data_IF_044584893369
#
_entry.id   IF_044584893369
#
_cell.length_a   1.000
_cell.length_b   1.000
_cell.length_c   1.000
_cell.angle_alpha   90.00
_cell.angle_beta   90.00
_cell.angle_gamma   90.00
#
_symmetry.space_group_name_H-M   'P 1'
#
loop_
_entity.id
_entity.type
_entity.pdbx_description
1 polymer ?
#
# COMPACT_ATOMS: atom_id res chain seq x y z
N UNK A 1 -1.97 -4.34 0.92
CA UNK A 1 -1.05 -3.57 0.16
C UNK A 1 0.48 -4.49 -0.22
N UNK A 2 1.30 -4.85 -1.23
CA UNK A 2 2.15 -5.57 -1.33
C UNK A 2 2.40 -6.74 -0.60
N UNK A 3 1.72 -7.67 -1.35
CA UNK A 3 1.65 -9.25 -0.81
C UNK A 3 2.43 -10.13 -1.90
N UNK A 4 3.52 -9.27 -2.49
CA UNK A 4 4.50 -9.99 -3.69
C UNK A 4 4.43 -9.22 -4.92
N UNK A 5 5.03 -10.06 -5.61
CA UNK A 5 4.72 -9.82 -7.07
C UNK A 5 3.23 -10.81 -7.51
N UNK A 6 2.95 -10.45 -8.55
CA UNK A 6 1.97 -10.38 -9.07
C UNK A 6 1.83 -10.15 -11.22
N UNK A 7 0.96 -10.97 -11.78
CA UNK A 7 1.13 -10.64 -13.57
C UNK A 7 0.98 -9.26 -13.73
N UNK A 8 0.08 -8.14 -12.81
CA UNK A 8 0.26 -7.13 -12.93
C UNK A 8 1.78 -6.35 -12.77
N UNK A 9 2.30 -6.93 -12.13
CA UNK A 9 3.62 -6.17 -11.35
C UNK A 9 4.55 -5.40 -12.69
N UNK A 10 4.39 -5.85 -13.52
CA UNK A 10 4.96 -5.33 -14.98
C UNK A 10 6.88 -5.31 -14.32
N UNK A 11 8.19 -4.20 -13.98
CA UNK A 11 9.42 -4.25 -13.96
C UNK A 11 9.33 -4.00 -12.29
N UNK A 12 8.19 -4.04 -11.76
CA UNK A 12 8.24 -3.76 -9.99
C UNK A 12 8.48 -5.10 -9.24
N UNK A 13 9.04 -5.23 -8.02
CA UNK A 13 9.37 -6.14 -7.15
C UNK A 13 8.25 -6.57 -6.53
N UNK A 14 7.15 -5.97 -6.50
CA UNK A 14 5.69 -6.15 -5.70
C UNK A 14 5.92 -5.81 -3.93
N UNK A 15 7.26 -5.48 -3.52
CA UNK A 15 6.98 -4.82 -2.39
C UNK A 15 6.64 -3.44 -2.04
N UNK A 16 6.57 -3.06 -0.75
CA UNK A 16 6.65 -2.32 0.24
C UNK A 16 7.43 -1.76 0.72
N UNK A 17 8.44 -0.88 0.94
CA UNK A 17 9.02 -0.18 2.16
C UNK A 17 8.52 0.39 3.51
N UNK A 18 9.37 0.03 4.43
CA UNK A 18 8.54 0.57 5.72
C UNK A 18 8.10 2.05 5.46
N UNK A 19 8.92 2.83 5.57
CA UNK A 19 8.58 4.23 4.95
C UNK A 19 7.25 4.85 4.69
N UNK A 20 7.14 3.90 3.27
CA UNK A 20 5.86 3.99 2.64
C UNK A 20 4.38 3.72 3.42
N UNK A 21 4.73 2.61 3.55
CA UNK A 21 3.32 1.66 4.82
C UNK A 21 3.32 2.54 5.80
N UNK A 22 4.27 3.33 6.63
CA UNK A 22 4.12 3.96 7.61
C UNK A 22 3.28 5.42 7.17
N UNK A 23 3.91 5.98 6.60
CA UNK A 23 3.30 6.86 5.67
C UNK A 23 1.60 7.22 5.07
N UNK A 24 1.39 5.73 4.42
CA UNK A 24 0.07 5.61 3.98
C UNK A 24 -0.79 5.43 5.23
N UNK A 25 -0.46 4.77 6.27
CA UNK A 25 -1.07 4.42 7.60
C UNK A 25 -1.79 5.62 7.96
N UNK A 26 -0.50 6.53 8.46
CA UNK A 26 -0.72 7.39 9.31
C UNK A 26 -1.88 8.50 8.29
N UNK A 27 -1.48 9.01 7.26
CA UNK A 27 -2.55 9.38 6.36
C UNK A 27 -4.15 8.79 6.23
N UNK A 28 -4.20 7.72 6.08
CA UNK A 28 -5.34 7.02 6.14
C UNK A 28 -6.33 6.74 7.31
N UNK A 29 -5.72 6.97 8.34
CA UNK A 29 -6.52 7.18 9.83
C UNK A 29 -6.23 8.83 10.42
N UNK A 30 -5.88 9.44 9.66
CA UNK A 30 -6.05 10.90 9.87
C UNK A 30 -7.02 11.57 8.98
N UNK A 31 -7.19 11.06 7.77
CA UNK A 31 -8.31 11.85 6.95
C UNK A 31 -9.71 11.29 7.13
N UNK A 32 -9.96 10.21 8.11
CA UNK A 32 -11.49 9.67 8.51
C UNK A 32 -11.49 10.48 9.89
N UNK A 33 -10.49 11.05 10.57
CA UNK A 33 -10.19 11.64 12.02
C UNK A 33 -10.91 13.14 11.57
N UNK A 34 -10.30 13.99 10.57
CA UNK A 34 -11.01 14.68 9.96
C UNK A 34 -12.27 15.04 9.38
N UNK A 35 -12.95 13.67 9.09
CA UNK A 35 -13.97 13.29 8.32
C UNK A 35 -14.07 13.41 6.90
N UNK A 36 -12.76 13.52 6.39
CA UNK A 36 -12.32 12.78 5.16
C UNK A 36 -12.68 11.65 4.53
N UNK A 37 -13.58 11.68 3.51
CA UNK A 37 -13.78 10.35 2.89
C UNK A 37 -12.12 9.89 2.60
N UNK A 38 -12.17 8.45 3.21
CA UNK A 38 -10.73 7.92 2.57
C UNK A 38 -10.39 6.42 3.03
N UNK A 39 -9.59 5.65 2.81
CA UNK A 39 -9.77 3.96 2.82
C UNK A 39 -8.88 3.74 4.03
N UNK A 40 -9.10 2.93 4.68
CA UNK A 40 -8.78 2.98 6.00
C UNK A 40 -7.27 1.66 6.06
N UNK A 41 -6.75 1.83 7.04
CA UNK A 41 -5.39 1.39 7.62
C UNK A 41 -5.51 0.39 8.70
N UNK A 42 -5.68 -0.72 8.98
CA UNK A 42 -6.12 -1.73 10.17
C UNK A 42 -4.39 -1.54 10.32
N UNK A 43 -3.55 -1.98 9.87
CA UNK A 43 -2.13 -2.48 10.65
C UNK A 43 -0.78 -2.43 9.44
N UNK A 44 0.20 -2.26 9.90
CA UNK A 44 1.40 -2.39 8.90
C UNK A 44 2.35 -3.59 9.61
N UNK A 45 2.78 -4.17 9.13
CA UNK A 45 3.60 -5.51 9.30
C UNK A 45 4.68 -5.22 8.68
N UNK A 46 6.19 -5.31 9.55
CA UNK A 46 7.14 -4.61 8.98
C UNK A 46 7.97 -6.29 8.65
N UNK A 47 9.16 -6.50 7.68
CA UNK A 47 9.78 -7.41 7.79
C UNK A 47 11.54 -7.15 7.59
N UNK A 48 12.51 -7.83 8.08
CA UNK A 48 14.34 -8.02 7.49
C UNK A 48 14.30 -7.70 6.23
N UNK A 49 12.95 -8.56 5.52
CA UNK A 49 13.66 -9.10 4.08
C UNK A 49 13.74 -7.59 3.01
N UNK A 50 15.42 -7.28 2.09
CA UNK A 50 15.45 -6.61 2.13
C UNK A 50 14.65 -5.76 0.56
N UNK A 51 14.53 -4.96 0.18
CA UNK A 51 14.29 -4.14 -1.00
C UNK A 51 14.72 -2.76 -0.92
N UNK A 52 14.78 -3.00 -2.68
CA UNK A 52 15.99 -1.99 -2.78
C UNK A 52 15.12 -0.87 -3.81
N UNK A 53 15.62 0.37 -3.32
CA UNK A 53 14.82 1.58 -4.09
C UNK A 53 15.87 2.50 -4.55
N UNK A 54 16.08 4.15 -3.65
CA UNK A 54 17.40 4.61 -4.22
C UNK A 54 18.07 4.15 -2.84
N UNK A 55 18.03 3.35 -2.09
CA UNK A 55 19.02 2.64 -0.82
C UNK A 55 18.44 1.91 -0.54
N UNK A 56 18.94 0.33 -0.09
CA UNK A 56 18.50 -0.43 0.60
C UNK A 56 17.33 -0.46 2.27
N UNK A 57 16.27 -0.64 1.96
CA UNK A 57 15.45 -0.60 2.84
C UNK A 57 14.85 -1.95 3.63
N UNK A 58 14.16 -2.24 4.71
CA UNK A 58 13.37 -3.03 5.11
C UNK A 58 11.62 -3.24 4.10
N UNK A 59 11.51 -4.10 4.00
CA UNK A 59 9.69 -4.60 3.00
C UNK A 59 9.03 -4.67 4.28
N UNK A 60 7.76 -3.88 3.97
CA UNK A 60 6.56 -4.07 4.95
C UNK A 60 5.40 -4.36 3.81
N UNK A 61 4.41 -4.57 4.68
CA UNK A 61 2.99 -4.77 4.29
C UNK A 61 2.17 -3.70 4.94
N UNK A 62 0.56 -3.61 4.41
CA UNK A 62 -0.33 -2.66 4.89
C UNK A 62 -1.42 -3.07 4.53
N UNK A 63 -2.56 -3.89 5.62
CA UNK A 63 -3.93 -4.40 5.69
C UNK A 63 -4.21 -2.69 4.80
N UNK A 64 -5.22 -2.82 4.31
CA UNK A 64 -6.10 -1.72 3.69
C UNK A 64 -7.55 -2.23 3.67
N UNK A 65 -8.54 -1.34 4.26
CA UNK A 65 -9.85 -1.37 4.46
C UNK A 65 -10.33 -0.44 3.75
N UNK A 66 -11.57 -0.62 2.28
CA UNK A 66 -12.44 -0.15 2.02
C UNK A 66 -13.67 -0.75 1.91
N UNK A 67 -14.72 -0.24 1.78
CA UNK A 67 -15.93 -0.93 0.68
C UNK A 67 -15.65 -1.30 -0.16
N UNK A 68 -14.74 -1.03 -1.05
CA UNK A 68 -14.46 -1.46 -3.02
C UNK A 68 -13.35 -0.96 -3.07
N UNK A 69 -12.46 -1.58 -3.85
CA UNK A 69 -11.16 -1.42 -4.50
C UNK A 69 -11.41 -1.33 -6.38
N UNK A 70 -12.67 -1.20 -6.45
CA UNK A 70 -13.15 -1.15 -7.79
C UNK A 70 -12.73 0.91 -8.08
N UNK A 71 -11.90 1.15 -9.16
CA UNK A 71 -11.41 2.42 -9.91
C UNK A 71 -12.41 2.75 -11.18
N UNK A 72 -12.26 3.92 -11.73
CA UNK A 72 -12.60 4.25 -13.01
C UNK A 72 -12.13 3.40 -13.98
N UNK A 73 -10.32 3.47 -13.75
CA UNK A 73 -9.52 2.22 -14.72
C UNK A 73 -10.24 1.21 -14.94
N UNK A 74 -10.75 0.82 -14.17
CA UNK A 74 -11.64 -0.65 -14.26
C UNK A 74 -13.05 -0.82 -15.44
N UNK A 75 -13.42 0.54 -15.47
CA UNK A 75 -14.13 0.42 -16.69
C UNK A 75 -13.49 0.88 -17.82
N UNK A 76 -12.44 1.71 -17.80
CA UNK A 76 -11.60 2.17 -18.87
C UNK A 76 -11.05 0.86 -20.00
N UNK A 77 -10.85 -0.44 -18.90
CA UNK A 77 -9.92 -1.76 -19.35
C UNK A 77 -10.66 -2.25 -20.10
N UNK A 78 -11.81 -2.64 -20.46
CA UNK A 78 -12.65 -2.97 -21.42
C UNK A 78 -13.85 -2.10 -21.97
#
# INVERSE_FOLDING_TARGET
KCAGQTPYSRMGDGRAVLRSSIREFLASEALPALGIPSSRALCVIGSSTPVWREKKESAATLLRLAPSHVRFGHFEYF
#
